data_IF_604723032257
#
_entry.id   IF_604723032257
#
_cell.length_a   1.000
_cell.length_b   1.000
_cell.length_c   1.000
_cell.angle_alpha   90.00
_cell.angle_beta   90.00
_cell.angle_gamma   90.00
#
_symmetry.space_group_name_H-M   'P 1'
#
loop_
_entity.id
_entity.type
_entity.pdbx_description
1 polymer ?
#
# COMPACT_ATOMS: atom_id res chain seq x y z
N UNK A 1 -7.30 0.57 -6.82
CA UNK A 1 -8.83 1.32 -6.29
C UNK A 1 -9.56 0.29 -5.88
N UNK A 2 -9.76 0.92 -4.58
CA UNK A 2 -11.48 0.44 -3.59
C UNK A 2 -12.38 1.35 -3.80
N UNK A 3 -13.49 0.94 -4.32
CA UNK A 3 -14.71 1.74 -3.77
C UNK A 3 -15.52 1.41 -2.77
N UNK A 4 -15.88 2.40 -1.68
CA UNK A 4 -16.25 2.16 -0.78
C UNK A 4 -17.94 2.96 -0.81
N UNK A 5 -18.86 1.91 -0.43
CA UNK A 5 -19.94 2.67 -0.34
C UNK A 5 -20.32 2.27 1.42
N UNK A 6 -20.97 3.65 1.83
CA UNK A 6 -20.84 4.18 3.27
C UNK A 6 -22.64 4.19 3.27
N UNK A 7 -23.07 3.64 4.36
CA UNK A 7 -24.24 4.19 4.68
C UNK A 7 -24.70 4.39 6.01
N UNK A 8 -25.28 5.39 5.91
CA UNK A 8 -25.97 6.17 7.44
C UNK A 8 -27.42 6.01 7.76
N UNK A 9 -27.55 5.12 8.97
CA UNK A 9 -29.30 4.50 8.67
C UNK A 9 -29.69 5.28 9.74
N UNK A 10 -29.39 6.04 10.51
CA UNK A 10 -29.46 7.15 11.73
C UNK A 10 -30.29 8.24 10.80
N UNK A 11 -30.21 8.39 9.65
CA UNK A 11 -30.57 9.83 8.65
C UNK A 11 -30.98 9.40 7.36
N UNK A 12 -31.98 8.62 7.10
CA UNK A 12 -32.41 8.11 5.88
C UNK A 12 -32.01 7.06 5.07
N UNK A 13 -31.03 6.44 5.49
CA UNK A 13 -30.05 5.74 4.84
C UNK A 13 -29.37 6.21 3.52
N UNK A 14 -29.12 7.57 3.62
CA UNK A 14 -28.48 7.92 2.90
C UNK A 14 -27.32 7.18 2.90
N UNK A 15 -26.64 7.19 1.39
CA UNK A 15 -25.37 6.27 1.23
C UNK A 15 -24.34 7.25 0.10
N UNK A 16 -22.82 7.23 0.52
CA UNK A 16 -21.86 7.96 -0.14
C UNK A 16 -21.30 6.69 -1.01
N UNK A 17 -20.86 6.80 -2.18
CA UNK A 17 -20.24 6.13 -2.65
C UNK A 17 -18.84 7.01 -2.98
N UNK A 18 -18.01 6.27 -2.39
CA UNK A 18 -16.38 7.18 -2.39
C UNK A 18 -15.06 5.83 -2.94
N UNK A 19 -14.15 6.44 -3.75
CA UNK A 19 -13.19 5.94 -4.05
C UNK A 19 -11.92 6.48 -3.63
N UNK A 20 -10.96 5.47 -3.20
CA UNK A 20 -9.93 5.44 -2.16
C UNK A 20 -8.39 4.79 -3.17
N UNK A 21 -7.58 5.67 -2.95
CA UNK A 21 -7.54 6.70 -2.11
C UNK A 21 -8.48 7.97 -2.57
N UNK A 22 -8.12 8.52 -1.35
CA UNK A 22 -9.00 10.36 -1.69
C UNK A 22 -7.96 11.35 -1.18
N UNK A 23 -8.28 12.22 -1.16
CA UNK A 23 -7.65 13.06 0.40
C UNK A 23 -8.42 13.37 1.38
N UNK A 24 -8.13 13.49 2.72
CA UNK A 24 -8.25 13.24 3.97
C UNK A 24 -9.30 14.13 4.17
N UNK A 25 -9.06 15.54 3.46
CA UNK A 25 -9.92 16.32 3.52
C UNK A 25 -11.23 16.33 2.75
N UNK A 26 -11.34 15.74 1.51
CA UNK A 26 -12.37 15.00 1.06
C UNK A 26 -13.16 13.75 1.49
N UNK A 27 -12.34 13.11 2.29
CA UNK A 27 -13.22 11.87 2.80
C UNK A 27 -14.21 12.30 3.77
N UNK A 28 -13.47 13.35 4.82
CA UNK A 28 -14.09 14.03 5.94
C UNK A 28 -15.29 14.76 5.16
N UNK A 29 -15.17 15.70 4.22
CA UNK A 29 -16.31 16.43 3.19
C UNK A 29 -17.49 15.45 3.06
N UNK A 30 -16.96 14.64 2.64
CA UNK A 30 -17.67 13.06 2.00
C UNK A 30 -18.65 12.67 2.69
N UNK A 31 -17.78 12.06 3.77
CA UNK A 31 -18.95 11.77 5.07
C UNK A 31 -19.60 12.88 5.59
N UNK A 32 -19.31 13.67 5.86
CA UNK A 32 -20.70 14.67 6.49
C UNK A 32 -21.29 15.31 5.09
N UNK A 33 -21.65 15.18 4.08
CA UNK A 33 -22.52 15.03 3.30
C UNK A 33 -23.68 14.16 3.40
N UNK A 34 -23.55 13.00 4.12
CA UNK A 34 -24.53 12.23 4.76
C UNK A 34 -24.69 11.90 6.06
N UNK A 35 -24.25 13.11 6.58
CA UNK A 35 -24.53 13.38 8.31
C UNK A 35 -23.84 12.65 9.41
N UNK A 36 -22.84 12.23 8.76
CA UNK A 36 -21.44 11.23 9.41
C UNK A 36 -20.49 12.51 9.87
N UNK A 37 -20.76 13.14 11.12
CA UNK A 37 -20.20 14.08 11.77
C UNK A 37 -18.73 13.63 12.59
N UNK A 38 -18.99 11.94 12.93
CA UNK A 38 -17.83 11.46 13.49
C UNK A 38 -16.64 11.59 13.15
N UNK A 39 -15.50 11.62 13.48
CA UNK A 39 -13.93 11.79 12.80
C UNK A 39 -13.63 10.23 11.89
N UNK A 40 -13.71 10.68 10.74
CA UNK A 40 -12.82 9.24 9.57
C UNK A 40 -12.02 8.30 10.69
N UNK A 41 -11.65 8.61 11.44
CA UNK A 41 -10.21 8.12 12.02
C UNK A 41 -11.26 7.31 13.19
N UNK A 42 -12.51 7.20 13.42
CA UNK A 42 -13.11 6.47 14.11
C UNK A 42 -14.03 5.67 13.59
N UNK A 43 -14.11 5.77 12.43
CA UNK A 43 -15.13 4.97 11.72
C UNK A 43 -14.51 4.02 11.18
N UNK A 44 -14.77 2.55 11.56
CA UNK A 44 -14.07 0.76 11.31
C UNK A 44 -14.75 0.94 10.04
N UNK A 45 -13.79 0.14 8.79
CA UNK A 45 -14.10 -0.71 7.62
C UNK A 45 -15.27 -1.81 7.81
N UNK A 46 -15.44 -1.97 9.34
CA UNK A 46 -16.70 -2.76 9.48
C UNK A 46 -17.96 -2.48 10.04
N UNK A 47 -17.18 -0.94 9.63
CA UNK A 47 -19.08 -0.40 10.22
C UNK A 47 -19.50 -0.24 11.56
N UNK A 48 -20.79 0.44 11.85
CA UNK A 48 -21.21 0.17 13.57
C UNK A 48 -22.69 0.56 13.25
N UNK A 49 -23.41 -0.50 14.55
CA UNK A 49 -24.57 -0.16 14.36
C UNK A 49 -25.22 0.92 13.33
N UNK A 50 -25.03 2.21 13.25
CA UNK A 50 -25.78 3.05 12.44
C UNK A 50 -25.10 3.46 11.54
N UNK A 51 -23.74 2.56 11.13
CA UNK A 51 -23.24 2.92 9.78
C UNK A 51 -22.96 1.81 9.17
N UNK A 52 -23.69 1.34 7.60
CA UNK A 52 -22.43 0.24 7.18
C UNK A 52 -21.67 1.10 6.08
N UNK A 53 -20.75 0.02 5.94
CA UNK A 53 -19.83 0.41 5.39
C UNK A 53 -19.61 -1.55 4.47
N UNK A 54 -19.39 -1.00 2.96
CA UNK A 54 -19.07 -1.93 2.02
C UNK A 54 -17.83 -1.81 1.26
N UNK A 55 -17.10 -2.65 0.82
CA UNK A 55 -15.72 -2.32 0.19
C UNK A 55 -15.68 -3.12 -0.85
N UNK A 56 -15.27 -2.91 -2.12
CA UNK A 56 -15.37 -3.64 -3.15
C UNK A 56 -13.81 -2.90 -3.67
N UNK A 57 -13.21 -4.09 -4.99
CA UNK A 57 -11.71 -3.72 -5.22
C UNK A 57 -12.37 -4.29 -6.65
N UNK A 58 -11.84 -3.21 -7.89
CA UNK A 58 -11.98 -3.11 -8.86
C UNK A 58 -9.79 -3.81 -9.64
N UNK A 59 -9.12 -3.90 -9.06
CA UNK A 59 -7.56 -4.09 -9.39
C UNK A 59 -6.91 -4.81 -8.17
N UNK A 60 -5.94 -5.85 -8.62
CA UNK A 60 -5.61 -7.18 -7.39
C UNK A 60 -4.81 -6.43 -6.27
N UNK A 61 -4.40 -5.14 -6.25
CA UNK A 61 -3.84 -4.64 -5.63
C UNK A 61 -4.89 -4.36 -4.26
N UNK A 62 -5.99 -4.16 -5.08
CA UNK A 62 -7.07 -3.21 -3.79
C UNK A 62 -7.37 -5.00 -3.22
N UNK A 63 -7.43 -5.83 -4.34
CA UNK A 63 -8.06 -6.96 -3.45
C UNK A 63 -7.29 -7.40 -2.43
N UNK A 64 -5.74 -7.57 -2.58
CA UNK A 64 -5.14 -8.24 -1.58
C UNK A 64 -5.05 -6.98 -0.35
N UNK A 65 -5.23 -5.45 -0.67
CA UNK A 65 -5.41 -4.73 0.50
C UNK A 65 -6.64 -4.94 1.42
N UNK A 66 -7.85 -5.41 0.93
CA UNK A 66 -9.41 -6.06 1.62
C UNK A 66 -8.91 -7.31 2.47
N UNK A 67 -7.79 -8.07 1.80
CA UNK A 67 -7.85 -9.59 2.05
C UNK A 67 -7.16 -9.63 3.35
N UNK A 68 -6.46 -8.51 3.66
CA UNK A 68 -5.56 -8.27 4.65
C UNK A 68 -6.48 -7.53 5.90
N UNK A 69 -7.45 -6.60 5.59
CA UNK A 69 -8.13 -5.80 6.56
C UNK A 69 -8.57 -6.79 8.24
N UNK A 70 -8.30 -5.50 9.30
CA UNK A 70 -8.82 -6.02 10.47
C UNK A 70 -10.00 -5.25 10.74
N UNK A 71 -10.54 -5.96 11.65
CA UNK A 71 -11.90 -5.41 11.60
C UNK A 71 -12.04 -4.50 12.45
N UNK A 72 -10.95 -3.63 13.59
CA UNK A 72 -10.47 -2.45 13.84
C UNK A 72 -10.27 -1.52 12.90
N UNK A 73 -9.73 -2.20 12.12
CA UNK A 73 -8.80 -1.33 10.96
C UNK A 73 -9.95 0.06 10.59
N UNK A 74 -9.77 1.23 10.33
CA UNK A 74 -10.39 2.21 10.11
C UNK A 74 -10.38 2.73 8.64
N UNK A 75 -11.47 3.52 8.11
CA UNK A 75 -11.56 4.13 6.77
C UNK A 75 -10.28 4.87 6.28
N UNK A 76 -9.79 5.93 7.38
CA UNK A 76 -8.75 6.46 7.26
C UNK A 76 -7.69 5.81 7.11
N UNK A 77 -7.16 4.78 8.01
CA UNK A 77 -6.24 3.71 7.64
C UNK A 77 -6.72 3.17 6.37
N UNK A 78 -7.10 2.54 6.10
CA UNK A 78 -7.24 2.43 4.45
C UNK A 78 -6.80 3.08 3.23
N UNK A 79 -7.58 4.46 3.76
CA UNK A 79 -6.98 5.30 2.60
C UNK A 79 -5.20 5.60 2.75
N UNK A 80 -5.08 5.82 3.80
CA UNK A 80 -3.17 5.51 4.19
C UNK A 80 -2.50 4.69 3.52
N UNK A 81 -2.90 3.51 3.65
CA UNK A 81 -2.31 2.09 3.17
C UNK A 81 -2.51 2.43 1.95
N UNK A 82 -3.72 2.69 1.40
CA UNK A 82 -3.74 2.87 -0.46
C UNK A 82 -2.80 3.79 -0.65
N UNK A 83 -2.57 5.08 -0.07
CA UNK A 83 -1.93 5.90 -0.68
C UNK A 83 -0.38 5.65 -0.31
N UNK A 84 -0.25 5.29 0.81
CA UNK A 84 1.48 4.26 0.56
C UNK A 84 2.34 3.33 -0.17
N UNK A 85 1.48 2.76 -0.60
CA UNK A 85 1.15 1.43 -1.52
C UNK A 85 1.73 2.26 -3.15
N UNK A 86 0.69 2.93 -2.92
CA UNK A 86 0.81 3.46 -4.60
C UNK A 86 2.00 4.25 -4.47
N UNK A 87 2.57 5.40 -3.32
CA UNK A 87 3.52 5.82 -3.35
C UNK A 87 4.99 5.45 -3.30
N UNK A 88 5.00 4.17 -2.71
CA UNK A 88 6.21 3.35 -2.63
C UNK A 88 6.20 2.45 -3.61
N UNK A 89 5.51 2.03 -4.51
CA UNK A 89 5.70 1.13 -5.35
C UNK A 89 5.40 1.80 -6.81
N UNK A 90 6.24 2.49 -7.36
CA UNK A 90 6.06 3.13 -8.29
C UNK A 90 6.24 2.44 -9.67
N UNK A 91 7.08 1.36 -9.82
CA UNK A 91 7.28 0.79 -11.20
C UNK A 91 6.39 -0.49 -11.58
N UNK A 92 4.90 -0.78 -10.53
CA UNK A 92 4.26 -1.82 -10.73
C UNK A 92 3.93 -2.68 -9.34
N UNK A 93 2.84 -3.10 -9.04
CA UNK A 93 1.92 -4.04 -8.10
C UNK A 93 2.90 -4.99 -7.96
N UNK A 94 3.50 -5.51 -9.11
CA UNK A 94 3.67 -7.04 -9.01
C UNK A 94 4.83 -7.38 -8.17
N UNK A 95 6.05 -7.05 -7.98
CA UNK A 95 7.06 -7.00 -7.04
C UNK A 95 6.88 -7.21 -5.73
N UNK A 96 5.91 -6.04 -5.66
CA UNK A 96 5.77 -5.82 -4.22
C UNK A 96 4.23 -7.17 -3.70
N UNK A 97 3.26 -7.38 -4.94
CA UNK A 97 2.65 -8.52 -4.79
C UNK A 97 3.61 -9.86 -4.17
N UNK A 98 4.88 -10.39 -5.12
CA UNK A 98 5.64 -10.99 -4.97
C UNK A 98 6.02 -10.98 -3.74
N UNK A 99 6.32 -10.07 -3.05
CA UNK A 99 6.93 -9.86 -1.56
C UNK A 99 6.07 -10.14 -0.48
N UNK A 100 5.16 -9.81 -0.52
CA UNK A 100 4.19 -9.98 0.04
C UNK A 100 3.55 -11.28 0.03
N UNK A 101 3.33 -12.20 -0.91
CA UNK A 101 2.83 -13.69 -1.06
C UNK A 101 4.00 -13.99 -2.01
N UNK A 102 5.11 -14.53 -1.53
CA UNK A 102 6.07 -15.09 -2.23
C UNK A 102 5.94 -16.31 -3.01
N UNK A 103 6.31 -16.57 -4.29
CA UNK A 103 6.06 -17.93 -5.12
C UNK A 103 6.83 -18.63 -4.84
N UNK A 104 6.62 -20.11 -5.02
CA UNK A 104 6.93 -21.27 -4.44
C UNK A 104 8.42 -21.32 -5.58
N UNK A 105 7.98 -20.53 -7.11
CA UNK A 105 8.94 -20.96 -8.02
C UNK A 105 9.59 -19.53 -8.03
N UNK A 106 10.77 -19.44 -7.80
CA UNK A 106 11.71 -18.72 -7.83
C UNK A 106 11.72 -17.86 -8.96
N UNK A 107 11.87 -18.85 -10.37
CA UNK A 107 11.67 -18.00 -11.50
C UNK A 107 10.56 -17.11 -11.90
N UNK A 108 9.62 -17.35 -10.68
CA UNK A 108 8.28 -16.71 -11.18
C UNK A 108 8.57 -15.32 -10.13
N UNK A 109 9.04 -15.40 -9.23
CA UNK A 109 9.21 -14.66 -7.99
C UNK A 109 9.79 -13.42 -8.13
N UNK A 110 9.26 -12.02 -9.12
CA UNK A 110 9.89 -10.93 -8.92
C UNK A 110 10.79 -10.76 -7.80
N UNK A 111 10.38 -10.49 -6.86
CA UNK A 111 10.77 -10.09 -5.52
C UNK A 111 12.37 -10.66 -4.86
N UNK A 112 12.11 -11.87 -5.74
CA UNK A 112 13.50 -12.90 -5.34
C UNK A 112 14.46 -12.11 -5.32
N UNK A 113 14.89 -11.87 -6.93
CA UNK A 113 16.01 -11.13 -7.17
C UNK A 113 16.33 -9.87 -5.82
N UNK A 114 15.44 -9.40 -5.40
CA UNK A 114 15.73 -8.21 -4.11
C UNK A 114 16.23 -8.54 -2.89
N UNK A 115 15.48 -10.05 -2.67
CA UNK A 115 16.04 -10.39 -1.32
C UNK A 115 17.34 -9.41 -0.76
N UNK A 116 18.45 -9.82 -1.22
CA UNK A 116 19.61 -9.83 -0.67
C UNK A 116 19.58 -8.00 -0.31
N UNK A 117 18.85 -7.03 -0.73
CA UNK A 117 18.90 -5.72 -0.86
C UNK A 117 18.07 -5.22 0.39
N UNK A 118 16.83 -6.46 1.06
CA UNK A 118 16.07 -6.47 2.29
C UNK A 118 16.97 -6.22 3.65
N UNK A 119 16.87 -4.91 4.13
CA UNK A 119 17.73 -4.04 5.45
C UNK A 119 16.84 -4.67 6.54
N UNK A 120 15.42 -4.94 6.48
CA UNK A 120 14.63 -5.25 7.80
C UNK A 120 13.60 -6.05 7.42
N UNK A 121 13.37 -6.93 8.77
CA UNK A 121 12.34 -8.06 8.67
C UNK A 121 11.03 -7.44 8.55
N UNK A 122 10.36 -9.02 7.92
CA UNK A 122 9.10 -8.82 7.83
C UNK A 122 8.58 -7.90 8.62
N UNK A 123 7.06 -7.01 8.72
CA UNK A 123 6.33 -6.96 9.58
C UNK A 123 5.52 -7.72 10.48
N UNK A 124 5.80 -7.43 11.16
CA UNK A 124 4.54 -8.22 12.11
C UNK A 124 3.25 -8.15 12.77
N UNK A 125 3.12 -6.71 12.21
CA UNK A 125 1.60 -6.30 11.99
C UNK A 125 0.44 -6.92 11.73
N UNK A 126 -1.02 -6.35 11.86
CA UNK A 126 -2.42 -6.86 10.94
C UNK A 126 -2.82 -6.29 10.87
N UNK A 127 -3.64 -6.14 9.72
CA UNK A 127 -4.56 -4.73 9.08
C UNK A 127 -3.68 -4.03 8.13
N UNK A 128 -3.92 -2.80 8.14
CA UNK A 128 -3.48 -1.84 7.39
C UNK A 128 -2.29 -1.67 7.96
N UNK A 129 -2.18 -1.36 9.24
CA UNK A 129 -0.86 -1.15 9.43
C UNK A 129 0.65 -2.34 8.88
N UNK A 130 0.42 -3.39 8.64
CA UNK A 130 1.38 -4.43 8.33
C UNK A 130 1.40 -3.82 6.52
N UNK A 131 0.62 -4.04 5.35
CA UNK A 131 0.45 -3.01 4.63
C UNK A 131 1.33 -2.32 4.55
N UNK A 132 0.89 -0.83 5.34
CA UNK A 132 2.09 0.39 5.47
C UNK A 132 3.29 -0.13 5.84
N UNK A 133 3.64 -0.86 6.75
CA UNK A 133 5.47 -1.26 6.93
C UNK A 133 5.75 -2.00 5.73
N UNK A 134 5.18 -3.04 5.08
CA UNK A 134 5.99 -3.65 4.38
C UNK A 134 6.12 -2.82 2.61
N UNK A 135 4.93 -2.16 2.70
CA UNK A 135 5.19 -0.95 1.17
C UNK A 135 6.07 -0.08 1.74
N UNK A 136 6.95 0.22 2.72
CA UNK A 136 8.46 1.06 3.24
C UNK A 136 9.33 0.47 3.27
N UNK A 137 8.89 -0.84 3.66
CA UNK A 137 10.14 -1.70 3.66
C UNK A 137 10.80 -2.39 1.82
N UNK A 138 9.45 -2.71 1.14
CA UNK A 138 9.46 -2.53 -0.72
C UNK A 138 10.62 -1.36 -0.97
N UNK A 139 10.18 0.06 -0.43
CA UNK A 139 10.57 0.91 -0.96
C UNK A 139 12.26 1.26 -0.26
N UNK A 140 12.27 0.89 1.01
CA UNK A 140 13.78 0.84 1.01
C UNK A 140 14.56 0.09 0.46
N UNK A 141 14.36 -1.17 0.73
CA UNK A 141 14.39 -2.48 -0.51
C UNK A 141 15.06 -1.81 -2.11
N UNK A 142 14.17 -1.39 -2.88
CA UNK A 142 14.48 -0.53 -3.89
C UNK A 142 15.57 0.63 -3.73
N UNK A 143 15.94 1.49 -2.73
CA UNK A 143 16.43 2.54 -2.78
C UNK A 143 18.05 1.64 -2.48
N UNK A 144 18.13 0.24 -1.27
CA UNK A 144 19.42 0.19 -1.17
C UNK A 144 19.60 -0.86 -2.65
N UNK A 145 18.89 -1.02 -3.67
CA UNK A 145 19.23 -1.76 -4.82
C UNK A 145 19.65 -0.83 -6.10
N UNK A 146 19.07 0.41 -6.06
CA UNK A 146 19.81 1.04 -6.42
C UNK A 146 20.93 2.20 -6.16
N UNK A 147 21.24 1.88 -4.88
CA UNK A 147 22.23 2.04 -4.59
C UNK A 147 23.72 1.38 -5.06
N UNK A 148 23.29 0.11 -4.76
CA UNK A 148 24.01 -1.11 -4.76
C UNK A 148 24.33 -1.01 -6.52
N UNK A 149 23.71 -0.95 -7.23
CA UNK A 149 23.53 -0.16 -8.94
C UNK A 149 24.86 0.25 -9.11
N UNK A 150 24.55 1.45 -8.45
CA UNK A 150 25.28 3.11 -8.81
C UNK A 150 26.46 2.44 -8.24
N UNK A 151 27.09 1.76 -7.22
CA UNK A 151 28.40 1.84 -6.75
C UNK A 151 29.28 0.84 -7.43
N UNK A 152 28.55 -0.33 -7.86
CA UNK A 152 28.79 -0.99 -9.42
C UNK A 152 29.12 -0.35 -10.07
N UNK A 153 28.69 0.60 -10.61
CA UNK A 153 28.75 1.96 -11.91
C UNK A 153 29.83 2.41 -11.57
N UNK A 154 30.24 2.85 -10.62
CA UNK A 154 31.05 3.99 -9.98
C UNK A 154 32.12 3.07 -9.88
N UNK A 155 32.78 1.98 -9.69
CA UNK A 155 33.73 1.35 -9.74
C UNK A 155 34.37 0.75 -10.93
N UNK A 156 33.17 0.51 -11.76
CA UNK A 156 33.24 -0.41 -13.35
C UNK A 156 33.81 1.24 -14.21
N UNK A 157 33.92 2.32 -13.61
CA UNK A 157 34.11 3.36 -14.30
C UNK A 157 35.53 4.42 -14.10
N UNK A 158 35.91 3.86 -12.33
CA UNK A 158 36.77 4.39 -11.50
C UNK A 158 38.16 3.28 -11.82
N UNK A 159 37.96 1.89 -12.39
CA UNK A 159 39.52 1.02 -12.89
C UNK A 159 40.13 2.16 -13.97
N UNK A 160 41.50 2.55 -13.88
CA UNK A 160 42.31 3.36 -14.33
C UNK A 160 41.70 2.83 -16.09
N UNK A 161 41.74 3.06 -16.92
CA UNK A 161 41.80 3.09 -18.85
C UNK A 161 42.84 2.75 -18.58
N UNK A 162 43.34 1.55 -18.53
CA UNK A 162 44.65 0.78 -19.10
C UNK A 162 45.05 1.49 -20.24
N UNK A 163 46.29 2.55 -20.04
CA UNK A 163 46.95 3.01 -21.29
C UNK A 163 47.95 2.02 -21.63
N UNK A 164 46.87 1.61 -23.12
CA UNK A 164 47.79 0.69 -23.69
C UNK A 164 48.22 1.60 -25.10
N UNK A 165 48.50 2.92 -24.61
CA UNK A 165 49.96 3.62 -25.60
C UNK A 165 51.40 2.29 -25.18
N UNK A 166 51.67 1.78 -26.33
CA UNK A 166 52.72 1.11 -26.39
C UNK A 166 53.75 2.42 -27.25
#
# INVERSE_FOLDING_TARGET
MITGAIKNNARNGSTLIVTLPCSLYDLRNHLASIGITSEASKLTVGGTENIKVQLAAAEPVGELVLSKLAQDDTLTGLNVACQEIRRNCPFGYEEFMDMLLPKKDAAKDRFYFYQPYCATQPSTATGVKYLIEEADRYRMTMENYARACKAAEDEEYGAPEDDWEC
#
